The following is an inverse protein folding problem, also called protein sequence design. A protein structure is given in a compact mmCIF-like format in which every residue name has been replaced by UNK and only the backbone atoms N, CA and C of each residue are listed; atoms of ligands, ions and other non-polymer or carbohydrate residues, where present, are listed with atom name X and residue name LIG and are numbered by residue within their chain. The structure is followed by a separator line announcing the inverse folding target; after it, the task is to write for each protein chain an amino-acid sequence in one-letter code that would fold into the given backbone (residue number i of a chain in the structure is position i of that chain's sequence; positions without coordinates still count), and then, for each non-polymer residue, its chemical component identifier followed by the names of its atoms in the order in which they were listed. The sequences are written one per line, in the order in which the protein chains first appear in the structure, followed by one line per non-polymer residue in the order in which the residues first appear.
data_IF_193090301585
#
_entry.id   IF_193090301585
#
_cell.length_a   1.000
_cell.length_b   1.000
_cell.length_c   1.000
_cell.angle_alpha   90.00
_cell.angle_beta   90.00
_cell.angle_gamma   90.00
#
_symmetry.space_group_name_H-M   'P 1'
#
loop_
_entity.id
_entity.type
_entity.pdbx_description
1 polymer ?
#
# COMPACT_ATOMS: atom_id res chain seq x y z
N UNK A 1 -24.51 6.67 59.04
CA UNK A 1 -23.71 5.39 59.71
C UNK A 1 -22.42 5.84 58.19
N UNK A 2 -20.52 6.02 58.66
CA UNK A 2 -19.74 6.14 58.08
C UNK A 2 -19.61 4.88 57.50
N UNK A 3 -19.49 4.25 55.78
CA UNK A 3 -20.18 2.97 55.32
C UNK A 3 -18.05 2.36 55.23
N UNK A 4 -18.11 2.06 57.01
CA UNK A 4 -16.68 1.41 57.52
C UNK A 4 -16.32 2.34 57.03
N UNK A 5 -15.99 3.65 56.72
CA UNK A 5 -14.60 4.70 56.58
C UNK A 5 -14.09 5.16 58.09
N UNK A 6 -13.55 5.48 58.31
CA UNK A 6 -12.80 6.29 59.56
C UNK A 6 -12.22 5.08 60.53
N UNK A 7 -12.02 6.46 61.66
CA UNK A 7 -11.29 5.55 63.20
C UNK A 7 -12.74 5.14 63.67
N UNK A 8 -12.66 3.84 64.46
CA UNK A 8 -13.41 3.23 65.65
C UNK A 8 -13.21 4.11 66.75
N UNK A 9 -12.86 4.92 67.66
CA UNK A 9 -12.57 5.94 68.29
C UNK A 9 -11.41 6.79 68.01
N UNK A 10 -12.03 8.42 68.33
CA UNK A 10 -11.04 9.66 67.95
C UNK A 10 -10.13 9.26 68.78
N UNK A 11 -9.65 8.50 70.15
CA UNK A 11 -9.12 8.66 71.43
C UNK A 11 -7.72 8.24 70.75
N UNK A 12 -7.00 8.66 71.29
CA UNK A 12 -5.53 8.51 70.98
C UNK A 12 -4.91 8.65 68.97
N UNK A 13 -5.94 8.75 68.63
CA UNK A 13 -5.51 9.11 67.14
C UNK A 13 -4.60 10.87 67.80
N UNK A 14 -5.16 11.42 67.91
CA UNK A 14 -4.39 12.95 68.25
C UNK A 14 -5.58 13.67 67.07
N UNK A 15 -6.37 13.72 66.92
CA UNK A 15 -7.61 14.64 66.16
C UNK A 15 -8.78 14.44 66.49
N UNK A 16 -9.81 15.14 65.57
CA UNK A 16 -11.21 15.12 66.29
C UNK A 16 -11.86 13.85 65.38
N UNK A 17 -11.30 13.17 64.54
CA UNK A 17 -12.36 11.97 63.79
C UNK A 17 -12.59 12.49 63.07
N UNK A 18 -13.15 13.50 62.65
CA UNK A 18 -14.11 13.74 61.49
C UNK A 18 -13.71 13.18 60.25
N UNK A 19 -14.24 12.59 59.60
CA UNK A 19 -14.44 11.95 58.39
C UNK A 19 -15.07 12.45 57.22
N UNK A 20 -14.36 13.46 56.40
CA UNK A 20 -14.91 13.97 55.18
C UNK A 20 -14.82 13.64 53.74
N UNK A 21 -15.93 13.12 53.24
CA UNK A 21 -16.42 12.35 51.94
C UNK A 21 -15.28 13.16 51.09
N UNK A 22 -14.32 12.34 49.88
CA UNK A 22 -13.42 12.40 49.09
C UNK A 22 -14.42 13.50 47.89
N UNK A 23 -14.45 14.87 47.31
CA UNK A 23 -14.98 15.35 46.55
C UNK A 23 -14.59 15.15 45.21
N UNK A 24 -13.06 14.73 44.76
CA UNK A 24 -12.15 14.61 43.81
C UNK A 24 -12.75 13.05 43.18
N UNK A 25 -13.44 12.39 44.37
CA UNK A 25 -13.45 10.93 43.80
C UNK A 25 -14.84 11.14 42.80
N UNK A 26 -13.80 11.11 41.77
CA UNK A 26 -15.31 9.91 40.41
C UNK A 26 -15.81 9.40 40.60
N UNK A 27 -17.05 8.96 40.76
CA UNK A 27 -17.90 7.77 40.71
C UNK A 27 -17.85 6.78 39.82
N UNK A 28 -17.38 5.58 39.43
CA UNK A 28 -17.78 5.45 37.71
C UNK A 28 -19.20 5.37 37.58
N UNK A 29 -19.55 5.45 36.19
CA UNK A 29 -20.60 5.77 35.71
C UNK A 29 -21.18 4.51 35.55
N UNK A 30 -22.64 4.29 35.95
CA UNK A 30 -23.05 3.31 35.71
C UNK A 30 -23.33 2.60 33.98
N UNK A 31 -22.75 1.80 33.87
CA UNK A 31 -22.70 0.88 32.87
C UNK A 31 -23.67 0.21 32.79
N UNK A 32 -24.64 0.14 31.76
CA UNK A 32 -25.55 -0.67 31.68
C UNK A 32 -27.23 -0.51 30.45
N UNK A 33 -28.26 -0.79 30.63
CA UNK A 33 -29.31 -0.57 30.60
C UNK A 33 -30.07 0.56 30.91
N UNK A 34 -30.12 1.71 30.18
CA UNK A 34 -30.86 2.88 30.00
C UNK A 34 -29.76 4.21 30.36
N UNK A 35 -28.16 3.71 30.11
CA UNK A 35 -27.41 4.78 30.53
C UNK A 35 -26.98 5.11 28.86
N UNK A 36 -27.19 7.16 28.59
CA UNK A 36 -27.05 7.33 26.91
C UNK A 36 -26.34 7.52 26.52
N UNK A 37 -25.25 6.41 26.99
CA UNK A 37 -24.26 5.38 26.14
C UNK A 37 -24.43 4.17 26.06
N UNK A 38 -23.89 3.42 24.98
CA UNK A 38 -24.00 2.23 24.71
C UNK A 38 -22.95 1.56 25.59
N UNK A 39 -23.30 0.34 26.12
CA UNK A 39 -22.44 -0.41 26.93
C UNK A 39 -20.68 -0.45 26.48
N UNK A 40 -19.22 -0.53 26.89
CA UNK A 40 -18.50 -0.38 26.64
C UNK A 40 -17.72 -1.80 25.88
N UNK A 41 -18.96 -2.65 26.13
CA UNK A 41 -18.97 -4.34 25.58
C UNK A 41 -19.32 -4.40 24.53
N UNK A 42 -19.77 -3.08 23.48
CA UNK A 42 -20.33 -3.06 22.46
C UNK A 42 -18.97 -2.43 21.46
N UNK A 43 -17.92 -2.14 22.21
CA UNK A 43 -16.42 -1.25 21.79
C UNK A 43 -15.70 -2.41 21.69
N UNK A 44 -15.83 -3.57 22.26
CA UNK A 44 -14.86 -4.80 22.19
C UNK A 44 -15.49 -6.04 21.39
N UNK A 45 -16.27 -5.94 20.95
CA UNK A 45 -17.00 -7.23 20.05
C UNK A 45 -17.17 -6.78 18.90
N UNK A 46 -17.25 -5.58 18.44
CA UNK A 46 -16.96 -4.56 17.33
C UNK A 46 -15.38 -3.97 16.56
N UNK A 47 -14.33 -4.92 16.31
CA UNK A 47 -13.14 -4.45 15.71
C UNK A 47 -13.84 -3.38 15.15
N UNK A 48 -12.77 -2.08 15.35
CA UNK A 48 -13.27 -0.83 14.15
C UNK A 48 -12.95 -1.98 12.55
N UNK A 49 -14.48 -1.74 11.98
CA UNK A 49 -14.40 -1.94 10.54
C UNK A 49 -13.38 -1.38 9.70
N UNK A 50 -12.06 -1.63 9.17
CA UNK A 50 -11.42 -1.22 8.14
C UNK A 50 -12.15 -1.06 7.07
N UNK A 51 -12.57 0.42 6.61
CA UNK A 51 -13.08 1.33 5.61
C UNK A 51 -12.11 0.42 4.05
N UNK A 52 -13.06 -0.40 3.69
CA UNK A 52 -12.61 -1.14 2.03
C UNK A 52 -12.26 0.58 1.19
N UNK A 53 -11.11 0.39 1.12
CA UNK A 53 -10.84 1.57 0.68
C UNK A 53 -11.67 1.45 -1.24
N UNK A 54 -11.41 2.81 -2.15
CA UNK A 54 -12.10 3.20 -2.39
C UNK A 54 -11.81 2.55 -4.08
N UNK A 55 -13.23 2.03 -4.66
CA UNK A 55 -12.37 1.11 -6.17
C UNK A 55 -12.11 2.57 -7.30
N UNK A 56 -12.47 3.36 -7.27
CA UNK A 56 -12.42 4.75 -7.84
C UNK A 56 -11.06 5.09 -7.57
N UNK A 57 -10.47 5.11 -6.57
CA UNK A 57 -9.06 5.30 -6.30
C UNK A 57 -8.15 4.66 -6.59
N UNK A 58 -8.83 3.30 -6.15
CA UNK A 58 -7.66 2.17 -6.70
C UNK A 58 -7.73 2.08 -8.27
N UNK A 59 -8.45 2.50 -9.00
CA UNK A 59 -8.74 1.99 -10.55
C UNK A 59 -7.81 3.66 -11.18
N UNK A 60 -8.23 4.29 -10.62
CA UNK A 60 -7.10 5.84 -10.86
C UNK A 60 -5.69 5.86 -10.38
N UNK A 61 -5.50 4.83 -9.58
CA UNK A 61 -3.97 4.93 -9.33
C UNK A 61 -3.87 3.82 -10.32
N UNK A 62 -4.35 2.85 -10.57
CA UNK A 62 -3.36 1.40 -11.72
C UNK A 62 -3.46 2.57 -13.27
N UNK A 63 -4.62 3.47 -13.49
CA UNK A 63 -4.32 4.50 -14.50
C UNK A 63 -3.13 5.66 -14.74
N UNK A 64 -3.30 5.81 -13.55
CA UNK A 64 -2.12 6.83 -13.50
C UNK A 64 -0.66 6.52 -13.50
N UNK A 65 -0.71 4.97 -13.09
CA UNK A 65 0.75 4.10 -13.01
C UNK A 65 1.21 3.88 -14.30
N UNK A 66 0.01 4.07 -15.31
CA UNK A 66 0.06 3.44 -17.04
C UNK A 66 0.57 4.47 -17.38
N UNK A 67 -0.15 6.28 -17.44
CA UNK A 67 0.34 7.38 -17.85
C UNK A 67 1.50 7.53 -17.32
N UNK A 68 2.57 7.83 -15.73
CA UNK A 68 3.31 7.83 -15.70
C UNK A 68 4.37 7.01 -16.69
N UNK A 69 4.47 5.67 -16.71
CA UNK A 69 5.34 5.05 -17.85
C UNK A 69 5.42 5.45 -19.02
N UNK A 70 4.54 6.05 -19.66
CA UNK A 70 3.98 6.72 -21.07
C UNK A 70 5.15 7.91 -21.17
N UNK A 71 4.76 8.91 -19.78
CA UNK A 71 5.54 10.25 -20.01
C UNK A 71 7.11 9.93 -19.82
N UNK A 72 7.66 8.57 -19.00
CA UNK A 72 9.07 8.19 -18.58
C UNK A 72 9.39 7.70 -20.12
N UNK A 73 9.02 7.59 -20.98
CA UNK A 73 9.32 6.99 -21.83
C UNK A 73 9.03 7.59 -22.99
N UNK A 74 8.44 8.95 -23.03
CA UNK A 74 8.23 9.78 -23.72
C UNK A 74 9.76 10.88 -23.77
N UNK A 75 10.03 11.11 -22.09
CA UNK A 75 11.13 11.84 -21.99
C UNK A 75 12.45 11.41 -22.62
N UNK A 76 12.50 9.61 -21.78
CA UNK A 76 13.11 9.26 -23.09
C UNK A 76 13.66 9.44 -24.63
N UNK A 77 12.61 9.06 -25.37
CA UNK A 77 13.07 9.33 -26.93
C UNK A 77 12.99 10.87 -27.26
N UNK A 78 12.91 11.93 -26.02
CA UNK A 78 13.12 13.53 -26.19
C UNK A 78 14.20 13.48 -26.27
N UNK A 79 14.86 13.16 -25.19
CA UNK A 79 16.48 12.75 -24.27
C UNK A 79 17.14 12.23 -25.75
N UNK A 80 16.58 10.94 -26.68
CA UNK A 80 17.40 10.53 -27.30
C UNK A 80 17.53 11.36 -29.15
N UNK A 81 16.13 11.49 -28.91
CA UNK A 81 16.71 12.57 -30.43
C UNK A 81 17.66 13.63 -29.90
N UNK A 82 17.35 14.51 -29.14
CA UNK A 82 18.53 15.54 -28.79
C UNK A 82 19.72 15.20 -28.80
N UNK A 83 20.06 14.32 -28.48
CA UNK A 83 21.44 13.68 -28.85
C UNK A 83 21.70 13.29 -29.90
N UNK A 84 20.94 12.81 -31.32
CA UNK A 84 20.69 12.67 -31.96
C UNK A 84 20.77 13.89 -32.88
N UNK A 85 20.60 14.98 -32.84
CA UNK A 85 20.27 16.43 -33.23
C UNK A 85 21.86 17.13 -33.11
N UNK A 86 22.36 16.81 -31.86
CA UNK A 86 23.66 17.56 -31.45
C UNK A 86 24.62 16.43 -32.38
N UNK A 87 24.88 15.34 -32.35
CA UNK A 87 25.86 14.28 -33.06
C UNK A 87 25.71 14.79 -34.65
N UNK A 88 24.41 14.84 -35.33
CA UNK A 88 24.00 15.51 -36.63
C UNK A 88 24.66 17.05 -36.61
N UNK A 89 24.63 17.90 -35.51
CA UNK A 89 25.01 19.25 -35.98
C UNK A 89 26.34 18.89 -35.66
N UNK A 90 27.19 18.08 -34.76
CA UNK A 90 28.62 18.24 -34.84
C UNK A 90 29.32 17.57 -36.06
N UNK A 91 28.55 16.30 -36.97
CA UNK A 91 28.78 15.88 -37.72
C UNK A 91 28.74 17.16 -39.07
N UNK A 92 27.74 17.81 -39.24
CA UNK A 92 27.89 18.37 -40.03
C UNK A 92 28.63 19.85 -40.26
N UNK A 93 28.91 20.33 -38.91
CA UNK A 93 30.07 21.47 -38.65
C UNK A 93 31.63 20.92 -38.52
N UNK A 94 31.63 19.70 -38.60
CA UNK A 94 33.05 18.93 -39.10
C UNK A 94 33.41 18.46 -40.97
N UNK A 95 31.73 18.21 -41.15
CA UNK A 95 31.49 18.58 -42.96
C UNK A 95 32.20 19.81 -43.78
N UNK A 96 31.62 20.90 -43.01
CA UNK A 96 31.86 22.45 -43.53
C UNK A 96 33.22 22.57 -43.28
N UNK A 97 34.03 22.10 -42.55
CA UNK A 97 35.15 22.16 -42.40
C UNK A 97 36.45 21.68 -43.33
N UNK A 98 35.65 20.39 -43.91
CA UNK A 98 36.53 19.50 -44.90
C UNK A 98 35.84 19.53 -46.26
N UNK A 99 35.07 20.30 -46.55
CA UNK A 99 34.92 20.94 -47.88
C UNK A 99 35.48 21.51 -48.80
N UNK A 100 36.23 22.26 -48.23
CA UNK A 100 36.83 23.43 -48.59
C UNK A 100 38.26 22.69 -49.31
N UNK A 101 37.94 21.36 -49.22
CA UNK A 101 39.24 20.48 -49.53
C UNK A 101 38.27 19.49 -50.52
N UNK A 102 38.26 18.80 -51.89
CA UNK A 102 37.69 17.62 -52.66
C UNK A 102 36.38 17.78 -53.14
N UNK A 103 36.06 18.45 -54.23
CA UNK A 103 35.65 18.05 -55.67
C UNK A 103 35.78 16.70 -56.00
N UNK A 104 34.52 15.79 -55.99
CA UNK A 104 34.78 14.34 -56.73
C UNK A 104 33.75 13.52 -55.78
N UNK A 105 32.80 12.83 -56.52
CA UNK A 105 31.71 11.91 -56.99
C UNK A 105 31.45 11.39 -56.03
N UNK A 106 29.62 11.82 -56.13
CA UNK A 106 28.98 10.66 -55.64
C UNK A 106 28.76 8.95 -56.28
N UNK A 107 28.90 8.41 -55.44
CA UNK A 107 28.60 6.84 -55.66
C UNK A 107 27.27 6.74 -54.63
N UNK A 108 25.96 6.33 -55.23
CA UNK A 108 24.80 5.91 -54.77
C UNK A 108 25.11 4.30 -53.84
N UNK A 109 24.97 4.36 -52.48
CA UNK A 109 25.24 3.38 -51.95
C UNK A 109 24.01 3.20 -50.97
N UNK A 110 23.16 2.05 -51.26
CA UNK A 110 21.57 1.51 -50.72
C UNK A 110 22.51 1.27 -49.54
N UNK A 111 21.14 2.19 -48.55
CA UNK A 111 21.22 2.07 -46.96
C UNK A 111 20.03 1.29 -46.52
N UNK A 112 20.19 -0.30 -45.93
CA UNK A 112 19.26 -0.60 -45.43
C UNK A 112 19.68 0.20 -43.90
N UNK A 113 18.62 1.12 -43.63
CA UNK A 113 19.13 1.85 -42.62
C UNK A 113 18.17 1.04 -40.83
N UNK A 114 19.36 0.43 -40.07
CA UNK A 114 18.71 -0.07 -39.12
C UNK A 114 18.33 1.07 -37.91
N UNK A 115 16.78 0.73 -37.64
CA UNK A 115 15.86 2.02 -37.09
C UNK A 115 16.46 2.44 -35.87
N UNK A 116 17.58 2.70 -35.88
CA UNK A 116 18.31 3.63 -34.31
C UNK A 116 18.60 4.69 -34.69
N UNK A 117 18.90 5.23 -35.40
CA UNK A 117 19.90 6.30 -35.73
C UNK A 117 18.51 7.68 -36.48
N UNK A 118 17.22 7.68 -36.11
CA UNK A 118 17.02 9.38 -36.84
C UNK A 118 16.29 9.45 -35.96
N UNK A 119 16.20 10.95 -36.13
CA UNK A 119 15.23 12.05 -35.00
C UNK A 119 13.98 11.63 -35.75
N UNK A 120 13.02 11.29 -34.56
CA UNK A 120 12.01 10.56 -34.58
C UNK A 120 11.05 12.00 -34.08
N UNK A 121 10.15 11.88 -35.22
CA UNK A 121 8.98 13.10 -35.56
C UNK A 121 7.98 12.80 -34.34
N UNK A 122 7.89 14.20 -33.63
CA UNK A 122 6.30 14.29 -32.75
C UNK A 122 5.63 13.55 -32.81
N UNK A 123 5.25 13.18 -34.32
CA UNK A 123 3.84 12.14 -34.91
C UNK A 123 4.64 11.09 -34.10
N UNK A 124 5.95 10.57 -34.71
CA UNK A 124 6.52 8.92 -34.76
C UNK A 124 6.20 8.43 -32.54
N UNK A 125 7.11 9.77 -32.24
CA UNK A 125 6.97 9.73 -30.59
C UNK A 125 5.70 9.37 -29.92
N UNK A 126 4.39 9.85 -30.11
CA UNK A 126 3.09 10.28 -29.94
C UNK A 126 2.40 8.10 -30.67
N UNK A 127 2.76 8.35 -31.97
CA UNK A 127 2.61 6.74 -31.98
C UNK A 127 3.34 5.89 -31.41
N UNK A 128 4.38 5.70 -31.06
CA UNK A 128 5.10 4.76 -29.97
C UNK A 128 4.21 5.18 -28.41
N UNK A 129 3.98 6.20 -27.90
CA UNK A 129 3.43 6.19 -26.90
C UNK A 129 2.27 5.61 -26.87
N UNK A 130 1.49 5.65 -27.56
CA UNK A 130 0.19 5.34 -28.11
C UNK A 130 0.04 3.79 -27.86
N UNK A 131 1.19 3.08 -28.59
CA UNK A 131 1.44 1.74 -28.86
C UNK A 131 1.71 1.31 -27.30
N UNK A 132 2.24 1.84 -26.67
CA UNK A 132 2.69 1.65 -25.14
C UNK A 132 1.54 1.53 -24.28
N UNK A 133 0.98 2.80 -24.36
CA UNK A 133 -0.25 2.69 -23.87
C UNK A 133 -1.59 1.71 -24.18
N UNK A 134 -1.66 1.15 -25.29
CA UNK A 134 -2.38 0.05 -25.71
C UNK A 134 -1.71 -1.46 -24.75
N UNK A 135 -0.16 -1.54 -24.77
CA UNK A 135 0.58 -2.52 -24.38
C UNK A 135 0.16 -2.88 -22.94
N UNK A 136 0.54 -1.53 -21.91
CA UNK A 136 0.41 -1.57 -20.79
C UNK A 136 -0.80 -2.01 -20.54
N UNK A 137 -1.93 -1.24 -21.20
CA UNK A 137 -3.67 -1.20 -20.67
C UNK A 137 -3.69 -2.63 -21.26
N UNK A 138 -3.35 -3.54 -22.12
CA UNK A 138 -4.04 -5.04 -22.21
C UNK A 138 -3.12 -5.85 -21.07
N UNK A 139 -1.51 -5.89 -21.04
CA UNK A 139 -0.74 -6.13 -19.56
C UNK A 139 -2.01 -6.11 -18.27
N UNK A 140 -2.15 -5.09 -17.99
CA UNK A 140 -2.79 -4.62 -16.69
C UNK A 140 -3.92 -5.31 -16.78
N UNK A 141 -5.01 -5.33 -18.07
CA UNK A 141 -6.30 -6.42 -18.32
C UNK A 141 -6.24 -7.80 -18.02
N UNK A 142 -5.08 -8.14 -18.82
CA UNK A 142 -4.24 -9.36 -18.46
C UNK A 142 -4.00 -10.17 -17.18
N UNK A 143 -3.33 -9.61 -16.50
CA UNK A 143 -2.50 -9.36 -15.00
C UNK A 143 -4.06 -8.72 -14.60
N UNK A 144 -5.21 -8.72 -14.49
CA UNK A 144 -5.85 -8.39 -13.43
C UNK A 144 -6.99 -9.86 -13.71
N UNK A 145 -6.96 -10.31 -14.70
CA UNK A 145 -7.27 -11.82 -15.21
C UNK A 145 -6.81 -13.04 -14.70
N UNK A 146 -5.29 -12.48 -14.61
CA UNK A 146 -4.51 -14.15 -14.07
C UNK A 146 -4.18 -13.37 -12.63
N UNK A 147 -4.82 -12.94 -11.79
CA UNK A 147 -4.27 -12.57 -10.54
C UNK A 147 -5.50 -13.44 -9.34
N UNK A 148 -5.74 -14.19 -10.08
CA UNK A 148 -6.91 -15.53 -9.17
C UNK A 148 -5.58 -16.64 -8.76
N UNK A 149 -4.31 -16.53 -9.32
CA UNK A 149 -3.48 -17.67 -8.98
C UNK A 149 -2.21 -17.08 -9.00
N UNK A 150 -1.61 -17.39 -7.82
CA UNK A 150 -0.10 -16.39 -7.59
C UNK A 150 0.91 -17.36 -8.44
N UNK A 151 1.82 -16.16 -8.79
CA UNK A 151 3.17 -16.37 -8.73
C UNK A 151 4.11 -15.52 -9.11
N UNK A 152 4.89 -14.93 -8.95
CA UNK A 152 6.50 -14.20 -9.44
C UNK A 152 6.53 -12.50 -9.04
N UNK A 153 7.34 -12.16 -8.50
CA UNK A 153 9.25 -12.20 -8.66
C UNK A 153 9.37 -11.22 -9.50
N UNK A 154 10.11 -10.35 -9.21
CA UNK A 154 11.55 -10.19 -8.83
C UNK A 154 12.28 -8.96 -8.42
N UNK A 155 13.29 -9.11 -7.87
CA UNK A 155 13.68 -7.68 -7.50
C UNK A 155 14.51 -7.20 -5.79
N UNK A 156 15.54 -8.08 -5.02
CA UNK A 156 16.11 -7.76 -4.12
C UNK A 156 16.72 -9.16 -3.22
N UNK A 157 17.68 -9.03 -3.04
CA UNK A 157 18.64 -10.14 -2.52
C UNK A 157 18.42 -10.36 -0.98
N UNK A 158 18.13 -11.26 -0.06
CA UNK A 158 18.25 -11.39 1.46
C UNK A 158 16.93 -12.05 2.14
N UNK A 159 17.14 -13.35 2.51
CA UNK A 159 16.13 -14.04 3.02
C UNK A 159 14.50 -14.53 2.88
N UNK A 160 14.89 -15.60 2.52
CA UNK A 160 13.35 -16.73 2.08
C UNK A 160 12.25 -16.94 3.39
N UNK A 161 11.49 -16.48 3.77
CA UNK A 161 10.52 -16.95 4.85
C UNK A 161 9.64 -16.49 5.18
N UNK A 162 9.62 -15.02 4.88
CA UNK A 162 8.19 -13.66 5.01
C UNK A 162 8.24 -12.83 4.17
N UNK A 163 7.24 -12.62 3.16
CA UNK A 163 6.73 -11.60 2.61
C UNK A 163 6.44 -10.45 3.04
N UNK A 164 7.66 -9.95 3.12
CA UNK A 164 8.22 -8.63 3.87
C UNK A 164 6.98 -7.59 3.11
N UNK A 165 5.69 -7.73 4.06
CA UNK A 165 4.70 -7.11 3.18
C UNK A 165 5.02 -5.51 3.34
N UNK A 166 5.17 -4.39 2.87
CA UNK A 166 5.26 -2.71 3.00
C UNK A 166 4.57 -2.71 3.83
N UNK A 167 4.56 -1.67 4.74
CA UNK A 167 4.15 -0.83 5.52
C UNK A 167 2.61 -0.54 5.16
N UNK A 168 2.68 -0.17 3.74
CA UNK A 168 1.46 0.48 3.22
C UNK A 168 0.78 -0.61 2.89
N UNK A 169 1.02 -1.56 2.31
CA UNK A 169 0.05 -2.42 1.97
C UNK A 169 -0.50 -3.35 3.28
N UNK A 170 -1.72 -2.57 3.76
CA UNK A 170 -2.18 -2.94 4.63
C UNK A 170 -3.57 -4.24 5.05
N UNK A 171 -3.86 -4.23 3.61
CA UNK A 171 -4.71 -5.40 2.83
C UNK A 171 -4.17 -6.88 2.89
N UNK A 172 -3.23 -6.52 2.48
CA UNK A 172 -1.93 -7.31 2.28
C UNK A 172 -2.06 -8.14 3.58
N UNK A 173 -1.28 -7.41 4.64
CA UNK A 173 -0.92 -7.21 6.14
C UNK A 173 -1.86 -7.82 6.59
N UNK A 174 -3.35 -7.54 6.59
CA UNK A 174 -4.73 -8.03 7.28
C UNK A 174 -4.97 -9.83 6.79
N UNK A 175 -4.58 -9.67 5.31
CA UNK A 175 -5.04 -10.96 5.14
C UNK A 175 -4.08 -11.76 5.55
N UNK A 176 -2.57 -11.58 5.50
CA UNK A 176 -2.05 -12.77 5.65
C UNK A 176 -2.12 -12.69 7.56
N UNK A 177 -2.68 -11.82 8.22
CA UNK A 177 -2.51 -12.11 9.91
C UNK A 177 -3.79 -12.56 10.27
N UNK A 178 -4.70 -12.38 9.15
CA UNK A 178 -6.25 -13.50 9.38
C UNK A 178 -6.01 -15.05 8.98
N UNK A 179 -5.68 -15.33 7.79
CA UNK A 179 -4.62 -16.84 7.40
C UNK A 179 -4.14 -17.32 8.27
N UNK A 180 -2.83 -16.78 9.43
CA UNK A 180 -2.06 -17.09 10.23
C UNK A 180 -2.66 -17.39 11.48
N UNK A 181 -4.17 -16.70 11.61
CA UNK A 181 -4.70 -17.04 13.14
C UNK A 181 -5.88 -17.68 12.70
N UNK A 182 -6.30 -17.62 11.48
CA UNK A 182 -6.92 -19.06 11.18
C UNK A 182 -5.92 -20.66 11.25
N UNK A 183 -4.98 -20.45 10.92
CA UNK A 183 -4.42 -22.01 10.78
C UNK A 183 -4.17 -21.79 12.35
N UNK A 184 -3.63 -21.42 13.27
CA UNK A 184 -3.77 -21.38 14.49
C UNK A 184 -4.59 -21.66 15.44
N UNK A 185 -6.03 -20.90 14.95
CA UNK A 185 -7.52 -21.93 15.64
C UNK A 185 -7.86 -23.20 15.03
N UNK A 186 -7.27 -23.18 13.84
CA UNK A 186 -7.27 -24.41 13.29
C UNK A 186 -6.63 -25.36 13.90
N UNK A 187 -5.06 -25.18 14.45
CA UNK A 187 -4.05 -26.06 14.98
C UNK A 187 -4.39 -26.09 16.57
N UNK A 188 -4.80 -25.01 16.68
CA UNK A 188 -5.37 -25.42 18.09
C UNK A 188 -6.85 -25.98 18.90
N UNK A 189 -7.57 -26.49 17.36
CA UNK A 189 -8.72 -27.30 17.65
C UNK A 189 -9.98 -25.66 18.15
N UNK A 190 -9.73 -24.57 17.63
CA UNK A 190 -10.58 -23.35 17.80
C UNK A 190 -11.58 -23.88 17.18
N UNK A 191 -12.98 -23.96 17.43
CA UNK A 191 -13.95 -23.87 16.46
C UNK A 191 -14.73 -22.63 15.93
N UNK A 192 -15.14 -22.17 14.55
CA UNK A 192 -15.61 -21.17 14.25
C UNK A 192 -17.44 -21.27 15.07
N UNK A 193 -17.64 -21.59 16.12
CA UNK A 193 -18.70 -21.55 16.20
C UNK A 193 -19.62 -20.15 16.64
N UNK A 194 -20.14 -20.15 15.60
CA UNK A 194 -21.54 -19.19 15.60
C UNK A 194 -22.74 -19.20 16.36
N UNK A 195 -22.66 -18.21 17.18
CA UNK A 195 -24.17 -17.96 18.18
C UNK A 195 -23.62 -18.81 19.57
N UNK A 196 -24.00 -17.81 20.56
CA UNK A 196 -24.17 -17.61 21.74
C UNK A 196 -22.96 -18.09 23.12
N UNK A 197 -22.72 -17.12 23.92
CA UNK A 197 -22.34 -17.58 25.20
C UNK A 197 -22.29 -18.51 25.66
N UNK A 198 -21.46 -19.46 26.34
CA UNK A 198 -21.23 -20.66 27.28
C UNK A 198 -20.12 -21.05 26.97
N UNK A 199 -19.17 -20.80 27.63
CA UNK A 199 -17.88 -21.17 27.59
C UNK A 199 -17.70 -22.21 29.10
N UNK A 200 -18.87 -22.90 29.25
CA UNK A 200 -19.03 -23.94 29.74
C UNK A 200 -18.01 -25.42 29.41
N UNK A 201 -16.41 -25.23 29.59
CA UNK A 201 -15.69 -26.48 29.43
C UNK A 201 -14.57 -26.37 30.88
N UNK A 202 -14.76 -25.95 32.07
CA UNK A 202 -13.70 -25.80 32.63
C UNK A 202 -14.18 -26.34 34.03
N UNK A 203 -15.56 -26.69 34.07
CA UNK A 203 -16.04 -27.56 35.46
C UNK A 203 -17.09 -28.89 34.85
N UNK A 204 -15.68 -29.73 34.99
CA UNK A 204 -15.66 -31.50 35.00
C UNK A 204 -14.64 -31.82 34.92
N UNK A 205 -13.84 -31.23 36.05
CA UNK A 205 -12.79 -32.22 36.75
C UNK A 205 -12.56 -31.67 37.58
N UNK A 206 -13.08 -32.08 38.79
CA UNK A 206 -12.60 -32.24 40.49
C UNK A 206 -13.54 -33.22 41.21
#
# INVERSE_FOLDING_TARGET
MSSNVGLTTPRGSGTSGYVQRNSAFMKPRNAGYGAPYPPTSARETGGFKQRVPDKKILEHDRMRAIEVKVLEERERLEEENERIEEEQAKAKGKSKGKAEVKDGEKEEGETGVEEGERVLSEEEIDERCEELRKKLLALDEAGSGSGSGGAGGNGGAGGKGRRNLKSYQVHELAEAKIEESERLRRALGIKEDGETGEISSWEKRR
#
